data_IF_762684465400
#
_entry.id   IF_762684465400
#
_cell.length_a   1.000
_cell.length_b   1.000
_cell.length_c   1.000
_cell.angle_alpha   90.00
_cell.angle_beta   90.00
_cell.angle_gamma   90.00
#
_symmetry.space_group_name_H-M   'P 1'
#
loop_
_entity.id
_entity.type
_entity.pdbx_description
1 polymer ?
#
# COMPACT_ATOMS: atom_id res chain seq x y z
N UNK A 1 -0.50 37.78 30.73
CA UNK A 1 -1.78 37.37 31.15
C UNK A 1 -1.25 35.94 30.71
N UNK A 2 -0.60 35.20 31.95
CA UNK A 2 -0.49 33.88 32.16
C UNK A 2 -2.13 33.22 32.34
N UNK A 3 -2.16 31.43 32.31
CA UNK A 3 -3.32 31.26 32.58
C UNK A 3 -4.34 30.65 31.78
N UNK A 4 -3.72 29.55 30.82
CA UNK A 4 -4.66 28.55 30.34
C UNK A 4 -3.54 27.29 29.53
N UNK A 5 -2.51 27.14 29.94
CA UNK A 5 -1.38 25.52 29.81
C UNK A 5 -1.10 24.75 30.55
N UNK A 6 -1.82 24.69 31.73
CA UNK A 6 -0.98 23.59 32.77
C UNK A 6 -2.43 22.58 33.25
N UNK A 7 -2.93 21.89 32.46
CA UNK A 7 -3.77 20.61 32.59
C UNK A 7 -3.32 19.66 31.64
N UNK A 8 -2.56 19.12 31.36
CA UNK A 8 -2.08 17.79 30.89
C UNK A 8 -1.00 16.81 30.55
N UNK A 9 0.41 17.45 31.74
CA UNK A 9 0.78 16.21 32.46
C UNK A 9 0.49 15.90 33.50
N UNK A 10 0.54 14.38 33.22
CA UNK A 10 0.34 13.63 34.07
C UNK A 10 0.26 11.85 33.43
N UNK A 11 1.41 11.32 34.03
CA UNK A 11 2.26 9.86 33.95
C UNK A 11 2.68 9.63 32.98
N UNK A 12 3.66 9.89 32.52
CA UNK A 12 4.41 8.93 32.01
C UNK A 12 5.74 9.06 32.71
N UNK A 13 5.99 7.32 33.55
CA UNK A 13 7.36 7.81 34.00
C UNK A 13 8.81 6.80 33.43
N UNK A 14 9.91 7.20 33.45
CA UNK A 14 10.87 6.51 32.51
C UNK A 14 10.98 5.42 32.97
N UNK A 15 11.29 4.31 32.75
CA UNK A 15 11.45 3.04 32.62
C UNK A 15 13.35 2.94 32.66
N UNK A 16 13.61 2.71 34.33
CA UNK A 16 15.20 2.73 34.90
C UNK A 16 15.52 1.33 34.87
N UNK A 17 16.55 0.75 34.08
CA UNK A 17 17.22 -0.34 33.97
C UNK A 17 18.27 0.34 35.42
N UNK A 18 18.26 -0.43 36.08
CA UNK A 18 19.04 -0.51 37.38
C UNK A 18 19.75 -2.15 37.52
N UNK A 19 20.77 -2.62 37.01
CA UNK A 19 22.10 -3.61 37.27
C UNK A 19 22.13 -3.32 38.40
N UNK A 20 21.07 -4.65 39.60
CA UNK A 20 21.98 -4.83 40.88
C UNK A 20 22.33 -6.43 41.19
N UNK A 21 23.33 -7.07 41.17
CA UNK A 21 23.43 -8.27 41.87
C UNK A 21 23.07 -8.23 43.41
N UNK A 22 22.09 -9.48 43.92
CA UNK A 22 22.68 -10.46 44.95
C UNK A 22 21.32 -11.18 45.45
N UNK A 23 21.46 -12.17 45.39
CA UNK A 23 20.69 -12.77 46.42
C UNK A 23 19.68 -14.12 46.26
N UNK A 24 20.31 -15.13 46.18
CA UNK A 24 19.52 -16.57 46.48
C UNK A 24 18.86 -16.31 47.54
N UNK A 25 17.31 -16.53 47.44
CA UNK A 25 16.45 -17.26 48.62
C UNK A 25 15.17 -17.68 47.44
N UNK A 26 15.25 -19.61 48.66
CA UNK A 26 14.58 -20.56 48.21
C UNK A 26 12.89 -20.48 47.17
N UNK A 27 13.21 -20.99 46.35
CA UNK A 27 12.19 -21.91 45.41
C UNK A 27 10.87 -22.29 46.30
N UNK A 28 10.04 -21.76 46.93
CA UNK A 28 8.58 -22.09 47.20
C UNK A 28 7.79 -23.00 46.01
N UNK A 29 8.11 -24.09 45.83
CA UNK A 29 6.76 -25.24 44.72
C UNK A 29 5.41 -24.43 45.33
N UNK A 30 4.41 -23.74 44.52
CA UNK A 30 3.05 -23.74 44.74
C UNK A 30 2.37 -25.06 44.79
N UNK A 31 1.74 -24.84 46.06
CA UNK A 31 0.74 -26.06 46.43
C UNK A 31 -0.49 -26.14 45.63
N UNK A 32 -0.67 -27.30 45.21
CA UNK A 32 -1.82 -28.05 44.41
C UNK A 32 -3.42 -27.91 44.50
N UNK A 33 -3.27 -26.69 45.19
CA UNK A 33 -4.77 -26.11 45.88
C UNK A 33 -5.63 -25.01 45.41
N UNK A 34 -5.02 -24.25 44.62
CA UNK A 34 -5.92 -23.67 43.84
C UNK A 34 -6.09 -24.11 42.69
N UNK A 35 -7.72 -24.42 43.02
CA UNK A 35 -8.29 -24.89 41.09
C UNK A 35 -8.82 -23.34 41.38
N UNK A 36 -8.81 -22.54 40.98
CA UNK A 36 -9.27 -21.41 41.21
C UNK A 36 -10.55 -21.81 40.48
N UNK A 37 -11.63 -21.85 40.87
CA UNK A 37 -12.93 -21.63 40.13
C UNK A 37 -13.01 -20.32 39.12
N UNK A 38 -12.74 -20.61 37.97
CA UNK A 38 -13.02 -19.37 36.99
C UNK A 38 -14.76 -18.87 36.60
N UNK A 39 -14.35 -17.55 37.06
CA UNK A 39 -16.39 -17.12 37.34
C UNK A 39 -16.88 -16.95 35.84
N UNK A 40 -17.17 -18.33 35.27
CA UNK A 40 -17.92 -18.33 34.08
C UNK A 40 -18.50 -16.41 33.59
N UNK A 41 -19.24 -15.70 34.08
CA UNK A 41 -19.29 -14.63 33.88
C UNK A 41 -18.45 -13.51 33.23
N UNK A 42 -16.90 -13.83 34.27
CA UNK A 42 -15.75 -13.04 33.14
C UNK A 42 -15.33 -13.91 31.61
N UNK A 43 -15.75 -14.91 31.87
CA UNK A 43 -15.43 -15.71 30.36
C UNK A 43 -16.53 -15.36 29.20
N UNK A 44 -17.88 -14.73 29.87
CA UNK A 44 -18.98 -14.35 28.96
C UNK A 44 -18.95 -12.88 28.32
N UNK A 45 -18.10 -12.48 29.52
CA UNK A 45 -18.09 -11.13 28.98
C UNK A 45 -16.82 -10.50 28.09
N UNK A 46 -15.80 -11.77 27.98
CA UNK A 46 -14.79 -11.52 27.32
C UNK A 46 -14.83 -11.62 26.22
N UNK A 47 -15.61 -13.01 25.81
CA UNK A 47 -15.95 -13.14 24.37
C UNK A 47 -16.93 -12.37 23.91
N UNK A 48 -17.64 -11.84 24.13
CA UNK A 48 -18.75 -10.79 23.58
C UNK A 48 -17.59 -9.62 23.34
N UNK A 49 -16.79 -9.33 23.85
CA UNK A 49 -15.55 -8.35 23.49
C UNK A 49 -14.64 -8.64 22.24
N UNK A 50 -14.19 -9.91 22.58
CA UNK A 50 -13.62 -10.36 21.03
C UNK A 50 -14.32 -10.40 20.05
N UNK A 51 -15.58 -10.86 20.28
CA UNK A 51 -16.45 -11.00 19.02
C UNK A 51 -16.60 -9.22 18.78
N UNK A 52 -17.58 -8.47 19.40
CA UNK A 52 -17.52 -7.00 19.02
C UNK A 52 -16.58 -6.43 18.35
N UNK A 53 -15.14 -6.50 18.51
CA UNK A 53 -13.94 -6.24 17.88
C UNK A 53 -13.28 -7.19 16.94
N UNK A 54 -13.76 -8.33 16.54
CA UNK A 54 -13.37 -8.87 15.79
C UNK A 54 -11.84 -9.75 15.97
N UNK A 55 -11.85 -10.21 17.21
CA UNK A 55 -10.78 -10.69 17.60
C UNK A 55 -10.77 -12.15 18.12
N UNK A 56 -11.60 -12.50 17.21
CA UNK A 56 -12.10 -13.94 16.71
C UNK A 56 -11.08 -14.76 15.46
N UNK A 57 -11.64 -15.91 15.11
CA UNK A 57 -11.55 -16.57 14.25
C UNK A 57 -10.53 -16.32 13.13
N UNK A 58 -10.67 -15.47 12.24
CA UNK A 58 -9.43 -14.82 11.41
C UNK A 58 -8.86 -13.89 11.63
N UNK A 59 -9.22 -13.03 12.84
CA UNK A 59 -7.90 -12.08 13.89
C UNK A 59 -7.90 -12.50 15.01
N UNK A 60 -7.91 -13.93 15.39
CA UNK A 60 -7.76 -14.27 17.30
C UNK A 60 -6.63 -13.00 17.55
N UNK A 61 -7.19 -12.84 18.96
CA UNK A 61 -6.07 -12.50 20.46
C UNK A 61 -5.66 -13.81 20.99
N UNK A 62 -4.15 -13.73 20.88
CA UNK A 62 -3.53 -14.81 21.64
C UNK A 62 -3.98 -15.00 23.23
N UNK A 63 -4.16 -16.17 23.74
CA UNK A 63 -4.27 -16.43 24.82
C UNK A 63 -3.25 -16.84 25.82
N UNK A 64 -1.77 -16.35 25.24
CA UNK A 64 -0.38 -16.43 26.64
C UNK A 64 -0.27 -15.08 26.21
N UNK A 65 0.31 -14.41 27.17
CA UNK A 65 0.74 -13.54 27.00
C UNK A 65 1.59 -11.97 26.38
N UNK A 66 2.74 -13.70 26.30
CA UNK A 66 3.68 -13.78 25.12
C UNK A 66 2.93 -13.33 23.59
N UNK A 67 2.86 -14.10 23.07
CA UNK A 67 2.22 -14.16 21.91
C UNK A 67 1.08 -12.74 21.92
N UNK A 68 0.36 -12.44 22.98
CA UNK A 68 -0.07 -10.96 22.90
C UNK A 68 0.86 -9.66 23.18
N UNK A 69 1.77 -9.86 23.56
CA UNK A 69 2.63 -9.17 23.22
C UNK A 69 3.32 -8.72 22.20
N UNK A 70 3.81 -9.78 21.10
CA UNK A 70 3.93 -9.44 20.17
C UNK A 70 3.13 -9.42 19.12
N UNK A 71 1.72 -9.39 19.23
CA UNK A 71 1.34 -8.87 18.19
C UNK A 71 1.07 -7.46 18.57
N UNK A 72 0.93 -7.11 19.94
CA UNK A 72 0.76 -5.63 19.79
C UNK A 72 1.91 -5.04 19.36
N UNK A 73 3.04 -5.34 19.57
CA UNK A 73 4.36 -5.21 18.42
C UNK A 73 4.68 -5.17 17.54
N UNK A 74 3.68 -6.02 17.01
CA UNK A 74 3.65 -6.21 15.56
C UNK A 74 2.54 -4.82 15.23
N UNK A 75 1.37 -4.57 15.80
CA UNK A 75 1.13 -3.38 15.18
C UNK A 75 1.40 -2.60 15.07
N UNK A 76 1.98 -1.97 16.38
CA UNK A 76 2.88 -0.93 16.10
C UNK A 76 4.33 -0.94 15.14
N UNK A 77 4.57 -1.62 14.84
CA UNK A 77 5.85 -1.96 13.50
C UNK A 77 5.06 -1.31 12.18
N UNK A 78 3.77 -2.22 12.17
CA UNK A 78 3.44 -1.91 10.62
C UNK A 78 3.06 -0.61 10.69
N UNK A 79 2.44 -0.35 11.46
CA UNK A 79 1.38 1.14 11.69
C UNK A 79 2.82 2.25 11.99
N UNK A 80 3.89 1.79 12.21
CA UNK A 80 4.67 3.04 12.76
C UNK A 80 5.36 3.29 11.30
N UNK A 81 6.00 2.30 10.27
CA UNK A 81 6.44 1.91 9.32
C UNK A 81 6.02 2.63 7.89
N UNK A 82 4.49 2.32 7.88
CA UNK A 82 3.44 3.18 7.23
C UNK A 82 3.91 4.67 7.10
N UNK A 83 3.22 4.88 8.79
CA UNK A 83 3.38 6.60 9.00
C UNK A 83 4.56 6.90 9.04
N UNK A 84 5.75 6.33 8.90
CA UNK A 84 7.31 6.96 9.05
C UNK A 84 7.64 7.32 7.24
N UNK A 85 6.90 6.04 6.36
CA UNK A 85 7.17 6.15 5.17
C UNK A 85 6.37 7.70 4.29
N UNK A 86 4.86 8.08 5.17
CA UNK A 86 4.36 8.80 4.85
C UNK A 86 5.01 10.15 4.88
N UNK A 87 5.47 10.14 6.34
CA UNK A 87 6.22 11.24 6.96
C UNK A 87 7.64 12.07 6.09
N UNK A 88 8.20 10.44 5.24
CA UNK A 88 9.64 10.95 4.47
C UNK A 88 8.91 11.71 3.07
N UNK A 89 7.73 11.42 2.98
CA UNK A 89 6.99 12.11 1.36
C UNK A 89 6.93 13.51 1.66
N UNK A 90 6.14 13.97 3.06
CA UNK A 90 5.56 15.14 3.68
C UNK A 90 7.01 15.77 4.09
N UNK A 91 7.64 15.53 4.48
CA UNK A 91 8.55 16.02 5.48
C UNK A 91 10.03 16.45 4.34
N UNK A 92 9.91 15.86 3.13
CA UNK A 92 10.56 16.30 1.51
C UNK A 92 11.05 17.64 1.61
N UNK A 93 10.59 18.51 2.46
CA UNK A 93 11.72 19.86 2.22
C UNK A 93 12.59 20.00 2.67
N UNK A 94 13.14 19.36 3.47
CA UNK A 94 14.89 18.97 3.82
C UNK A 94 15.53 18.47 2.84
N UNK A 95 16.61 18.86 3.33
CA UNK A 95 18.04 18.45 2.19
C UNK A 95 18.23 16.67 1.17
N UNK A 96 16.97 16.08 1.47
CA UNK A 96 16.75 14.79 0.94
C UNK A 96 15.34 14.58 0.61
N UNK A 97 15.01 15.00 -0.77
CA UNK A 97 13.61 14.52 -1.52
C UNK A 97 13.42 13.18 -1.50
N UNK A 98 11.93 12.62 -1.05
CA UNK A 98 11.77 11.02 -1.36
C UNK A 98 10.34 10.81 -2.33
N UNK A 99 10.57 10.98 -3.39
CA UNK A 99 9.60 10.68 -4.33
C UNK A 99 8.63 9.56 -4.35
N UNK A 100 9.34 8.51 -3.27
CA UNK A 100 8.54 6.69 -3.52
C UNK A 100 9.20 6.21 -2.34
N UNK A 101 8.29 6.03 -1.24
CA UNK A 101 8.50 5.03 -0.37
C UNK A 101 7.78 3.55 -0.10
N UNK A 102 8.31 3.08 0.25
CA UNK A 102 8.21 1.31 0.12
C UNK A 102 7.84 0.79 1.53
N UNK A 103 6.97 0.08 1.86
CA UNK A 103 6.60 -0.69 3.16
C UNK A 103 5.76 -1.93 2.37
N UNK A 104 6.47 -3.26 2.60
CA UNK A 104 6.04 -4.75 2.76
C UNK A 104 5.36 -5.18 3.42
N UNK A 105 5.70 -4.54 4.59
CA UNK A 105 5.37 -4.94 5.77
C UNK A 105 3.87 -4.51 5.94
N UNK A 106 3.24 -3.62 5.00
CA UNK A 106 2.08 -2.98 5.19
C UNK A 106 1.20 -3.27 4.50
N UNK A 107 0.07 -2.81 4.46
CA UNK A 107 -1.10 -2.93 3.33
C UNK A 107 -2.10 -3.45 4.07
N UNK A 108 -2.25 -3.22 5.57
CA UNK A 108 -3.65 -4.08 6.08
C UNK A 108 -4.92 -3.32 5.90
N UNK A 109 -5.45 -3.17 4.74
CA UNK A 109 -6.68 -2.72 4.81
C UNK A 109 -8.21 -3.10 5.17
N UNK A 110 -8.35 -3.93 5.75
CA UNK A 110 -9.40 -4.79 6.52
C UNK A 110 -10.01 -4.53 7.87
N UNK A 111 -8.71 -3.70 8.59
CA UNK A 111 -8.95 -3.31 9.94
C UNK A 111 -9.72 -1.83 9.69
N UNK A 112 -10.81 -2.40 10.54
CA UNK A 112 -11.79 -1.02 10.90
C UNK A 112 -11.57 -0.02 12.14
N UNK A 113 -11.56 1.14 12.13
CA UNK A 113 -11.79 2.04 13.46
C UNK A 113 -12.18 1.22 15.06
N UNK A 114 -13.06 0.33 14.64
CA UNK A 114 -13.30 -0.07 16.68
C UNK A 114 -13.08 -1.55 15.95
N UNK A 115 -12.96 -2.42 14.98
CA UNK A 115 -12.94 -3.99 14.55
C UNK A 115 -11.88 -3.88 14.16
N UNK A 116 -11.02 -5.53 14.53
CA UNK A 116 -10.17 -6.37 13.17
C UNK A 116 -10.95 -7.04 12.59
N UNK A 117 -10.22 -7.35 11.30
CA UNK A 117 -10.86 -8.58 10.39
C UNK A 117 -9.93 -8.46 9.13
N UNK A 118 -10.12 -9.98 8.21
CA UNK A 118 -8.93 -9.94 7.57
C UNK A 118 -7.88 -10.10 7.77
N UNK A 119 -7.30 -10.92 8.73
CA UNK A 119 -6.00 -10.72 9.18
C UNK A 119 -5.33 -9.65 9.53
N UNK A 120 -6.50 -8.44 9.31
CA UNK A 120 -6.19 -6.65 9.55
C UNK A 120 -6.31 -6.60 11.16
N UNK A 121 -5.44 -6.23 12.21
CA UNK A 121 -5.68 -6.17 13.73
C UNK A 121 -5.53 -4.19 13.49
N UNK A 122 -4.93 -3.73 12.57
CA UNK A 122 -4.32 -2.02 12.81
C UNK A 122 -4.63 -2.01 11.27
N UNK A 123 -5.22 -0.19 10.76
CA UNK A 123 -5.07 -0.12 9.30
C UNK A 123 -4.21 0.99 9.10
N UNK A 124 -2.99 0.24 8.69
CA UNK A 124 -1.49 0.91 8.24
C UNK A 124 -1.67 2.54 7.29
N UNK A 125 -2.63 1.55 6.35
CA UNK A 125 -2.65 2.61 5.41
C UNK A 125 -3.35 3.98 6.02
N UNK A 126 -4.63 3.63 6.40
CA UNK A 126 -5.22 4.50 7.16
C UNK A 126 -4.53 5.99 7.66
N UNK A 127 -3.73 5.42 8.59
CA UNK A 127 -2.59 6.02 9.46
C UNK A 127 -1.96 6.66 8.11
N UNK A 128 -1.21 6.20 7.45
CA UNK A 128 -0.13 6.85 6.27
C UNK A 128 -0.95 8.04 5.83
N UNK A 129 -2.20 7.71 4.99
CA UNK A 129 -3.13 8.62 4.62
C UNK A 129 -3.62 10.26 5.42
N UNK A 130 -3.57 9.43 6.30
CA UNK A 130 -4.04 10.91 7.42
C UNK A 130 -2.61 11.09 7.61
N UNK A 131 -1.46 10.34 7.59
CA UNK A 131 -0.29 11.45 7.72
C UNK A 131 -0.11 12.64 6.86
N UNK A 132 -0.28 11.56 5.39
CA UNK A 132 -0.18 12.49 4.00
C UNK A 132 -0.84 14.09 3.69
N UNK A 133 -2.26 13.70 4.57
CA UNK A 133 -3.46 14.83 4.76
C UNK A 133 -3.18 15.92 5.18
N UNK A 134 -2.05 15.85 6.29
CA UNK A 134 -1.48 16.90 7.10
C UNK A 134 -0.25 17.58 6.12
N UNK A 135 0.17 17.41 4.92
CA UNK A 135 0.63 17.92 4.34
C UNK A 135 0.06 19.51 3.74
N UNK A 136 0.67 20.40 4.11
CA UNK A 136 0.17 21.84 3.97
C UNK A 136 0.81 22.45 2.51
N UNK A 137 0.42 22.74 1.11
CA UNK A 137 0.99 23.56 0.45
C UNK A 137 0.13 24.62 0.25
N UNK A 138 0.87 25.91 -0.42
CA UNK A 138 0.43 26.85 -0.66
C UNK A 138 0.10 27.41 -2.06
N UNK A 139 -1.31 27.46 -2.27
CA UNK A 139 -1.76 27.50 -3.77
C UNK A 139 -1.35 29.08 -4.34
N UNK A 140 -1.30 28.81 -5.50
CA UNK A 140 -1.00 30.46 -6.53
C UNK A 140 -1.43 31.31 -5.68
N UNK A 141 -2.45 31.13 -5.13
CA UNK A 141 -3.88 32.79 -4.64
C UNK A 141 -3.23 32.98 -3.21
N UNK A 142 -1.75 31.99 -2.42
CA UNK A 142 -1.61 32.02 -1.11
C UNK A 142 -2.63 31.56 -0.26
N UNK A 143 -3.36 30.56 -0.05
CA UNK A 143 -4.34 30.45 0.41
C UNK A 143 -3.73 28.82 0.50
N UNK A 144 -4.37 28.53 2.34
CA UNK A 144 -3.53 26.94 2.71
C UNK A 144 -4.45 25.52 1.93
N UNK A 145 -3.59 25.22 0.82
CA UNK A 145 -4.41 24.18 0.05
C UNK A 145 -4.37 22.68 0.97
N UNK A 146 -5.48 22.13 1.17
CA UNK A 146 -5.29 20.65 1.99
C UNK A 146 -4.89 19.71 0.92
N UNK A 147 -4.00 18.62 1.06
CA UNK A 147 -3.49 18.11 0.03
C UNK A 147 -4.68 16.71 -0.41
N UNK A 148 -4.64 16.07 -1.43
CA UNK A 148 -5.21 15.06 -1.72
C UNK A 148 -4.95 13.64 -2.25
N UNK A 149 -5.62 12.71 -1.93
CA UNK A 149 -4.82 11.12 -1.51
C UNK A 149 -5.57 10.45 -2.50
N UNK A 150 -5.02 9.86 -3.74
CA UNK A 150 -5.72 8.92 -4.24
C UNK A 150 -4.88 7.29 -3.52
N UNK A 151 -5.86 6.42 -2.85
CA UNK A 151 -5.86 5.14 -2.87
C UNK A 151 -6.13 4.43 -3.86
N UNK A 152 -5.49 3.77 -3.96
CA UNK A 152 -5.19 2.82 -5.58
C UNK A 152 -5.01 0.78 -4.58
N UNK A 153 -6.14 0.36 -4.39
CA UNK A 153 -6.18 -0.35 -3.96
C UNK A 153 -6.38 -2.27 -5.37
N UNK A 154 -4.88 -3.03 -5.09
CA UNK A 154 -5.75 -4.57 -5.92
C UNK A 154 -4.74 -5.50 -5.46
N UNK A 155 -5.40 -5.77 -4.33
CA UNK A 155 -5.42 -6.86 -3.58
C UNK A 155 -6.77 -7.42 -4.45
N UNK A 156 -6.54 -8.83 -4.15
CA UNK A 156 -8.15 -9.09 -4.85
C UNK A 156 -9.23 -8.85 -3.87
N UNK A 157 -8.83 -9.03 -2.63
CA UNK A 157 -10.29 -8.32 -1.53
C UNK A 157 -10.65 -7.25 -1.54
N UNK A 158 -11.59 -6.66 -1.33
CA UNK A 158 -12.52 -5.23 -1.18
C UNK A 158 -11.93 -4.88 -0.01
N UNK A 159 -11.04 -3.47 -0.31
CA UNK A 159 -10.56 -2.92 0.64
C UNK A 159 -11.42 -1.95 1.79
N UNK A 160 -12.37 -2.67 2.47
CA UNK A 160 -13.23 -1.97 3.15
C UNK A 160 -13.23 -1.05 4.68
N UNK A 161 -12.13 -1.45 5.06
CA UNK A 161 -11.32 -0.94 6.18
C UNK A 161 -10.91 0.75 5.82
N UNK A 162 -10.10 0.50 4.83
CA UNK A 162 -9.81 1.70 4.07
C UNK A 162 -11.17 2.83 3.67
N UNK A 163 -12.20 1.66 2.76
CA UNK A 163 -13.24 2.36 2.28
C UNK A 163 -14.26 3.43 3.23
N UNK A 164 -14.33 2.68 4.06
CA UNK A 164 -15.35 3.20 5.51
C UNK A 164 -14.39 4.64 6.24
N UNK A 165 -13.43 4.42 6.42
CA UNK A 165 -12.27 5.52 7.33
C UNK A 165 -12.60 7.02 6.69
N UNK A 166 -12.89 6.54 4.94
CA UNK A 166 -12.76 8.03 4.55
C UNK A 166 -14.18 8.06 3.42
N UNK A 167 -14.84 7.34 3.75
CA UNK A 167 -16.43 7.38 3.01
C UNK A 167 -17.05 8.88 2.97
N UNK A 168 -17.02 9.17 3.81
CA UNK A 168 -17.18 10.75 4.04
C UNK A 168 -16.81 12.29 3.92
N UNK A 169 -15.40 11.81 2.92
CA UNK A 169 -14.54 13.17 2.45
C UNK A 169 -14.27 12.76 0.76
N UNK A 170 -14.01 14.04 0.79
CA UNK A 170 -13.53 14.37 -0.69
C UNK A 170 -12.04 14.35 -1.30
N UNK A 171 -11.67 14.70 0.32
CA UNK A 171 -9.72 14.39 0.07
C UNK A 171 -9.30 13.55 -0.54
N UNK A 172 -10.10 12.24 -0.04
CA UNK A 172 -9.23 11.07 -0.43
C UNK A 172 -10.50 10.46 -1.47
N UNK A 173 -9.70 9.87 -2.51
CA UNK A 173 -10.40 9.24 -3.48
C UNK A 173 -10.05 7.78 -3.25
N UNK A 174 -10.89 6.93 -3.17
CA UNK A 174 -10.51 4.99 -3.06
C UNK A 174 -11.07 4.50 -4.32
N UNK A 175 -10.15 3.76 -4.82
CA UNK A 175 -10.52 2.96 -5.92
C UNK A 175 -10.07 1.29 -5.59
N UNK A 176 -10.64 1.35 -5.57
CA UNK A 176 -10.45 -1.37 -5.30
C UNK A 176 -11.00 -1.76 -6.33
N UNK A 177 -9.91 -2.38 -6.78
CA UNK A 177 -10.09 -3.71 -7.64
C UNK A 177 -10.17 -4.90 -7.19
N UNK A 178 -10.88 -5.62 -7.34
CA UNK A 178 -11.11 -6.60 -6.40
C UNK A 178 -12.35 -7.75 -6.91
N UNK A 179 -12.38 -8.90 -6.60
CA UNK A 179 -12.72 -9.88 -6.69
C UNK A 179 -14.11 -9.73 -6.03
N UNK A 180 -15.31 -9.82 -6.77
CA UNK A 180 -17.05 -9.64 -6.37
C UNK A 180 -17.73 -11.19 -6.65
N UNK A 181 -17.93 -12.09 -5.86
CA UNK A 181 -18.89 -13.32 -5.88
C UNK A 181 -19.08 -13.41 -4.40
N UNK A 182 -20.75 -14.23 -4.18
CA UNK A 182 -21.30 -14.66 -3.27
C UNK A 182 -20.09 -15.46 -2.16
N UNK A 183 -20.37 -14.95 -0.99
CA UNK A 183 -19.94 -15.51 0.30
C UNK A 183 -18.22 -15.08 -0.17
N UNK A 184 -17.84 -14.45 -0.93
CA UNK A 184 -15.77 -13.88 -0.99
C UNK A 184 -16.07 -12.50 0.08
N UNK A 185 -14.78 -12.91 0.70
CA UNK A 185 -15.12 -11.44 1.81
C UNK A 185 -14.02 -10.56 0.80
N UNK A 186 -14.41 -9.49 2.15
CA UNK A 186 -15.55 -9.02 2.71
C UNK A 186 -16.78 -9.01 1.93
N UNK A 187 -17.61 -10.17 2.59
CA UNK A 187 -19.00 -10.51 2.11
C UNK A 187 -20.11 -9.59 1.81
N UNK A 188 -20.02 -8.20 2.47
CA UNK A 188 -21.10 -7.33 2.66
C UNK A 188 -20.86 -6.28 1.94
N UNK A 189 -19.56 -5.58 1.52
CA UNK A 189 -19.54 -4.94 0.96
C UNK A 189 -18.45 -4.40 -0.56
N UNK A 190 -18.08 -3.70 -1.11
CA UNK A 190 -17.18 -3.83 -2.40
C UNK A 190 -18.86 -3.66 -3.79
N UNK A 191 -19.69 -3.25 -3.39
CA UNK A 191 -20.79 -3.17 -4.47
C UNK A 191 -20.61 -1.54 -5.43
N UNK A 192 -21.07 -1.79 -6.72
CA UNK A 192 -20.51 -0.62 -7.72
C UNK A 192 -21.44 0.60 -7.05
N UNK A 193 -22.40 0.21 -6.11
CA UNK A 193 -23.39 1.19 -6.02
C UNK A 193 -22.83 1.67 -4.74
N UNK A 194 -22.12 1.35 -3.73
CA UNK A 194 -20.82 1.76 -2.79
C UNK A 194 -20.19 3.23 -3.37
N UNK A 195 -20.66 4.45 -3.44
CA UNK A 195 -19.97 5.41 -3.69
C UNK A 195 -19.50 6.45 -2.87
N UNK A 196 -19.67 6.09 -1.90
CA UNK A 196 -19.41 7.16 -0.41
C UNK A 196 -20.49 7.51 0.46
N UNK A 197 -20.66 8.15 1.20
CA UNK A 197 -22.03 8.95 2.01
C UNK A 197 -22.69 9.74 1.10
N UNK A 198 -23.53 9.47 1.37
CA UNK A 198 -24.75 10.67 0.80
C UNK A 198 -25.00 11.35 2.07
N UNK A 199 -24.95 12.93 1.36
CA UNK A 199 -25.37 13.80 2.06
C UNK A 199 -23.62 14.76 2.73
N UNK A 200 -23.12 14.20 2.30
CA UNK A 200 -21.18 14.24 2.67
C UNK A 200 -20.77 14.73 1.37
N UNK A 201 -19.67 15.25 1.87
CA UNK A 201 -18.70 15.94 0.52
C UNK A 201 -17.79 14.32 0.19
N UNK A 202 -18.13 13.07 0.55
CA UNK A 202 -17.05 11.73 0.23
C UNK A 202 -18.34 11.04 -0.99
N UNK A 203 -19.68 11.36 -1.24
CA UNK A 203 -19.94 11.29 -2.16
C UNK A 203 -19.66 11.13 -3.08
N UNK A 204 -19.48 10.31 -4.37
CA UNK A 204 -18.95 10.52 -5.50
C UNK A 204 -17.15 10.07 -5.56
N UNK A 205 -16.47 9.74 -4.03
CA UNK A 205 -15.13 9.59 -4.10
C UNK A 205 -14.79 8.48 -3.41
N UNK A 206 -15.89 7.44 -3.44
CA UNK A 206 -15.08 5.83 -3.55
C UNK A 206 -15.63 5.00 -4.64
N UNK A 207 -14.69 4.48 -5.32
CA UNK A 207 -14.82 3.78 -6.95
C UNK A 207 -14.55 2.11 -6.48
N UNK A 208 -15.52 1.22 -6.36
CA UNK A 208 -15.72 -0.31 -6.46
C UNK A 208 -15.57 -0.40 -7.78
N UNK A 209 -14.41 -1.20 -7.87
CA UNK A 209 -14.51 -2.31 -9.51
C UNK A 209 -14.95 -3.86 -9.07
N UNK A 210 -15.49 -4.36 -8.98
CA UNK A 210 -15.79 -5.41 -8.67
C UNK A 210 -15.85 -6.38 -10.03
N UNK A 211 -14.65 -7.78 -9.57
CA UNK A 211 -14.38 -8.12 -11.13
C UNK A 211 -14.78 -9.76 -10.75
N UNK A 212 -14.85 -10.63 -12.09
CA UNK A 212 -15.45 -11.99 -12.21
C UNK A 212 -13.82 -12.48 -11.49
N UNK A 213 -13.98 -13.89 -11.67
CA UNK A 213 -12.85 -14.76 -11.40
C UNK A 213 -11.81 -15.35 -12.82
N UNK A 214 -10.78 -15.19 -12.67
CA UNK A 214 -10.14 -15.71 -13.90
C UNK A 214 -10.00 -14.71 -15.16
N UNK A 215 -9.82 -13.18 -13.97
CA UNK A 215 -9.33 -12.47 -14.88
C UNK A 215 -8.09 -12.67 -15.28
N UNK A 216 -7.34 -12.07 -16.20
CA UNK A 216 -6.01 -12.24 -16.67
C UNK A 216 -4.79 -10.94 -16.67
N UNK A 217 -3.69 -10.95 -17.09
CA UNK A 217 -3.06 -9.72 -17.14
C UNK A 217 -3.84 -8.89 -18.00
N UNK A 218 -3.93 -9.26 -19.41
CA UNK A 218 -4.40 -8.26 -20.68
C UNK A 218 -5.72 -7.60 -20.17
N UNK A 219 -6.08 -8.50 -19.69
CA UNK A 219 -7.84 -7.70 -19.34
C UNK A 219 -7.82 -7.07 -18.16
N UNK A 220 -6.70 -7.10 -17.38
CA UNK A 220 -6.49 -6.05 -15.84
C UNK A 220 -6.00 -5.12 -15.78
N UNK A 221 -4.83 -5.10 -16.32
CA UNK A 221 -4.06 -4.09 -16.89
C UNK A 221 -4.60 -3.05 -18.04
N UNK A 222 -5.47 -3.87 -18.93
CA UNK A 222 -6.14 -2.77 -20.03
C UNK A 222 -7.01 -1.98 -19.24
N UNK A 223 -7.69 -2.60 -17.97
CA UNK A 223 -8.55 -1.43 -17.57
C UNK A 223 -8.00 -1.35 -16.64
N UNK A 224 -6.96 -1.37 -15.62
CA UNK A 224 -6.51 -0.96 -14.65
C UNK A 224 -6.15 0.42 -15.08
N UNK A 225 -5.26 0.66 -16.13
CA UNK A 225 -4.64 1.89 -16.87
C UNK A 225 -5.89 2.69 -17.66
N UNK A 226 -6.97 2.56 -17.86
CA UNK A 226 -7.62 3.09 -18.26
C UNK A 226 -8.73 3.91 -17.21
N UNK A 227 -8.60 3.04 -16.06
CA UNK A 227 -9.43 3.93 -15.14
C UNK A 227 -8.12 4.55 -13.84
N UNK A 228 -7.12 4.78 -14.20
CA UNK A 228 -6.22 4.92 -13.14
C UNK A 228 -5.45 6.11 -13.58
N UNK A 229 -5.71 6.48 -15.20
CA UNK A 229 -5.50 7.57 -15.85
C UNK A 229 -6.94 8.86 -15.83
N UNK A 230 -7.95 8.30 -15.96
CA UNK A 230 -8.80 8.80 -15.42
C UNK A 230 -8.97 9.22 -14.15
N UNK A 231 -8.80 8.43 -13.43
CA UNK A 231 -8.77 8.91 -11.84
C UNK A 231 -7.76 10.35 -11.56
N UNK A 232 -6.40 9.97 -12.36
CA UNK A 232 -5.66 10.56 -11.81
C UNK A 232 -5.72 12.18 -12.58
N UNK A 233 -6.50 12.16 -13.78
CA UNK A 233 -6.62 13.87 -14.30
C UNK A 233 -8.04 13.99 -13.60
N UNK A 234 -9.11 13.39 -13.16
CA UNK A 234 -10.80 14.19 -12.82
C UNK A 234 -10.18 14.22 -11.28
N UNK A 235 -9.53 13.52 -10.58
CA UNK A 235 -9.15 13.78 -8.97
C UNK A 235 -8.36 14.70 -8.50
N UNK A 236 -7.22 14.92 -9.76
CA UNK A 236 -5.76 15.72 -9.42
C UNK A 236 -4.66 15.53 -8.09
N UNK A 237 -4.58 14.07 -7.71
CA UNK A 237 -4.13 13.54 -6.23
C UNK A 237 -2.55 14.60 -6.24
N UNK A 238 -2.07 14.81 -5.11
CA UNK A 238 -0.54 15.25 -4.64
C UNK A 238 -0.26 14.26 -4.40
N UNK A 239 -0.65 12.94 -3.90
CA UNK A 239 0.02 11.87 -3.65
C UNK A 239 -0.92 10.79 -3.89
N UNK A 240 -0.26 9.47 -4.51
CA UNK A 240 -1.00 8.21 -4.37
C UNK A 240 -0.31 7.06 -3.76
N UNK A 241 -1.56 6.85 -2.87
CA UNK A 241 -1.08 5.53 -2.32
C UNK A 241 -1.55 4.24 -2.88
N UNK A 242 -0.65 3.28 -3.19
CA UNK A 242 -1.00 1.70 -4.08
C UNK A 242 -0.65 0.86 -3.23
N UNK A 243 -1.64 0.28 -2.64
CA UNK A 243 -1.42 -0.76 -2.04
C UNK A 243 -1.86 -2.25 -2.96
N UNK A 244 -0.56 -3.19 -2.79
CA UNK A 244 -0.32 -4.40 -4.06
C UNK A 244 -0.32 -5.61 -3.22
N UNK A 245 -1.68 -6.28 -3.45
CA UNK A 245 -1.65 -7.42 -2.61
C UNK A 245 -1.36 -8.48 -3.95
N UNK A 246 -0.90 -9.22 -2.94
CA UNK A 246 -0.06 -10.15 -3.98
C UNK A 246 -1.22 -11.66 -4.22
N UNK A 247 -2.01 -12.35 -3.28
CA UNK A 247 -3.28 -12.88 -3.47
C UNK A 247 -3.66 -13.12 -4.85
N UNK A 248 -4.19 -12.13 -5.69
CA UNK A 248 -4.59 -12.17 -7.27
C UNK A 248 -3.56 -12.51 -7.68
N UNK A 249 -1.97 -13.38 -7.52
CA UNK A 249 -1.74 -14.31 -8.53
C UNK A 249 -2.31 -15.67 -8.81
N UNK A 250 -1.89 -15.91 -9.52
CA UNK A 250 -1.96 -17.36 -10.53
C UNK A 250 -2.00 -18.57 -9.21
N UNK A 251 -2.48 -19.08 -8.88
CA UNK A 251 -2.14 -20.47 -7.96
C UNK A 251 -2.15 -20.13 -6.22
N UNK A 252 -2.44 -18.52 -6.14
CA UNK A 252 -2.61 -17.98 -4.54
C UNK A 252 -3.15 -18.90 -3.62
N UNK A 253 -2.78 -19.73 -2.86
CA UNK A 253 -3.71 -21.01 -1.37
C UNK A 253 -4.84 -20.28 -1.17
N UNK A 254 -4.57 -18.79 -0.32
CA UNK A 254 -6.01 -18.34 0.37
C UNK A 254 -7.58 -18.29 -0.78
N UNK A 255 -6.78 -18.07 -2.32
CA UNK A 255 -8.49 -17.62 -3.08
C UNK A 255 -8.71 -18.98 -3.67
N UNK A 256 -7.52 -19.75 -3.67
CA UNK A 256 -8.40 -21.23 -4.34
C UNK A 256 -8.06 -22.48 -3.52
N UNK A 257 -8.55 -22.09 -1.98
CA UNK A 257 -8.79 -22.84 -1.30
C UNK A 257 -8.29 -23.86 -1.00
N UNK A 258 -6.52 -23.94 -1.61
CA UNK A 258 -5.76 -25.26 -1.71
C UNK A 258 -5.02 -25.36 -0.68
N UNK A 259 -5.08 -25.82 0.58
CA UNK A 259 -3.82 -25.84 1.37
C UNK A 259 -2.89 -26.33 1.23
N UNK A 260 -3.93 -27.67 0.27
CA UNK A 260 -2.78 -28.80 -0.19
C UNK A 260 -2.59 -29.60 -1.47
N UNK A 261 -1.47 -29.48 -2.04
CA UNK A 261 -1.48 -29.33 -3.49
C UNK A 261 -1.93 -30.35 -4.77
N UNK A 262 -2.68 -31.47 -3.99
CA UNK A 262 -2.94 -32.93 -5.24
C UNK A 262 -3.92 -32.70 -5.93
N UNK A 263 -4.96 -31.96 -6.12
CA UNK A 263 -5.70 -31.66 -7.35
C UNK A 263 -5.61 -30.46 -8.25
N UNK A 264 -5.28 -31.11 -9.27
CA UNK A 264 -4.69 -30.08 -10.73
C UNK A 264 -6.37 -29.68 -10.97
N UNK A 265 -7.77 -30.20 -10.92
CA UNK A 265 -8.68 -29.16 -11.25
C UNK A 265 -8.78 -27.98 -11.76
N UNK A 266 -8.95 -26.99 -12.71
CA UNK A 266 -8.39 -25.68 -13.22
C UNK A 266 -9.73 -24.71 -13.21
N UNK A 267 -10.46 -25.23 -12.29
CA UNK A 267 -11.46 -23.95 -11.37
C UNK A 267 -10.86 -23.19 -10.44
N UNK A 268 -9.45 -22.32 -10.79
CA UNK A 268 -9.42 -21.66 -9.52
C UNK A 268 -10.15 -19.84 -9.09
N UNK A 269 -11.07 -20.16 -8.04
CA UNK A 269 -11.77 -19.01 -7.88
C UNK A 269 -11.00 -17.53 -7.97
N UNK A 270 -9.82 -17.14 -8.06
CA UNK A 270 -8.82 -16.71 -8.04
C UNK A 270 -8.61 -15.66 -9.66
N UNK A 271 -7.91 -15.12 -9.69
CA UNK A 271 -7.31 -14.49 -10.43
C UNK A 271 -6.23 -14.81 -11.56
N UNK A 272 -5.73 -14.51 -12.59
CA UNK A 272 -4.38 -15.28 -13.65
C UNK A 272 -3.59 -13.80 -13.32
N UNK A 273 -3.60 -13.69 -12.39
CA UNK A 273 -2.07 -12.40 -12.63
C UNK A 273 -0.88 -12.82 -12.34
N UNK A 274 -0.02 -12.78 -13.18
CA UNK A 274 1.69 -12.88 -13.18
C UNK A 274 1.84 -11.92 -12.46
N UNK A 275 3.50 -12.03 -11.62
CA UNK A 275 4.06 -11.17 -11.16
C UNK A 275 4.32 -10.24 -12.04
N UNK A 276 4.46 -10.20 -13.33
CA UNK A 276 4.88 -9.36 -14.50
C UNK A 276 3.52 -8.21 -14.52
N UNK A 277 2.33 -8.69 -14.61
CA UNK A 277 1.12 -8.17 -14.20
C UNK A 277 0.66 -7.03 -13.23
N UNK A 278 1.03 -7.66 -12.42
CA UNK A 278 0.91 -6.73 -11.43
C UNK A 278 2.29 -5.83 -10.50
N UNK A 279 3.76 -6.21 -11.75
CA UNK A 279 4.49 -5.20 -11.83
C UNK A 279 4.10 -4.49 -12.67
N UNK A 280 3.45 -4.53 -13.69
CA UNK A 280 3.44 -2.96 -14.76
C UNK A 280 2.18 -2.46 -13.87
N UNK A 281 0.94 -2.78 -13.19
CA UNK A 281 0.18 -1.97 -12.73
C UNK A 281 0.82 -0.87 -11.68
N UNK A 282 2.64 -1.45 -10.99
CA UNK A 282 3.13 -0.81 -10.09
C UNK A 282 3.75 0.33 -11.12
N UNK A 283 4.40 -0.01 -12.03
CA UNK A 283 5.11 0.78 -12.87
C UNK A 283 4.13 1.80 -13.69
N UNK A 284 2.75 1.55 -13.95
CA UNK A 284 2.09 2.66 -14.79
C UNK A 284 1.56 3.98 -13.54
N UNK A 285 1.60 3.05 -12.11
CA UNK A 285 1.19 4.30 -11.31
C UNK A 285 2.21 5.05 -10.55
N UNK A 286 3.65 4.35 -10.97
CA UNK A 286 4.80 5.54 -10.40
C UNK A 286 5.41 6.03 -11.72
N UNK A 287 4.63 5.39 -12.73
CA UNK A 287 5.13 6.83 -14.21
C UNK A 287 3.94 8.25 -14.23
N UNK A 288 3.02 7.85 -13.72
CA UNK A 288 1.80 8.98 -13.27
C UNK A 288 2.43 9.66 -12.60
N UNK A 289 2.92 9.41 -11.38
CA UNK A 289 3.63 9.90 -10.08
C UNK A 289 4.94 10.70 -10.87
N UNK A 290 5.74 10.21 -11.95
CA UNK A 290 6.99 11.09 -12.53
C UNK A 290 6.39 12.02 -13.22
N UNK A 291 5.02 12.23 -13.49
CA UNK A 291 4.84 13.35 -14.37
C UNK A 291 4.56 12.85 -15.96
N UNK A 292 4.23 11.55 -16.28
CA UNK A 292 4.46 11.15 -17.50
C UNK A 292 3.26 11.20 -18.04
N UNK A 293 2.85 11.51 -19.62
CA UNK A 293 1.73 11.13 -20.08
C UNK A 293 1.16 10.01 -20.35
N UNK A 294 -0.24 9.66 -20.64
CA UNK A 294 -0.64 8.52 -21.04
C UNK A 294 0.19 8.05 -22.12
N UNK A 295 0.30 8.42 -23.37
CA UNK A 295 1.07 8.19 -24.37
C UNK A 295 2.70 7.98 -23.64
N UNK A 296 3.60 8.51 -23.71
CA UNK A 296 4.50 8.12 -23.18
C UNK A 296 4.72 6.63 -22.09
N UNK A 297 3.86 6.63 -21.10
CA UNK A 297 3.28 5.43 -20.37
C UNK A 297 2.84 4.36 -21.18
N UNK A 298 2.65 4.26 -22.44
CA UNK A 298 1.78 3.83 -22.95
C UNK A 298 3.19 2.92 -24.18
N UNK A 299 3.84 4.25 -24.99
CA UNK A 299 4.69 3.51 -25.61
C UNK A 299 5.43 2.45 -25.12
N UNK A 300 6.10 1.57 -26.03
CA UNK A 300 7.46 0.54 -25.37
C UNK A 300 8.27 1.20 -25.37
N UNK A 301 9.40 1.18 -24.68
CA UNK A 301 10.88 1.46 -24.97
C UNK A 301 10.96 0.86 -26.16
N UNK A 302 11.43 1.54 -27.42
CA UNK A 302 12.18 1.69 -28.81
C UNK A 302 13.15 0.57 -28.38
N UNK A 303 12.99 -0.57 -28.87
CA UNK A 303 14.41 -1.86 -28.67
C UNK A 303 15.45 -0.71 -29.54
N UNK A 304 16.51 -0.08 -28.47
CA UNK A 304 17.94 0.52 -29.18
C UNK A 304 18.34 -0.58 -30.48
N UNK A 305 17.83 -0.19 -31.94
CA UNK A 305 18.66 -1.47 -32.86
C UNK A 305 20.20 -1.27 -32.52
N UNK A 306 20.43 -2.22 -32.34
CA UNK A 306 21.72 -2.10 -32.05
C UNK A 306 22.66 -2.05 -33.40
N UNK A 307 22.83 -1.13 -33.97
CA UNK A 307 23.98 -0.85 -34.86
C UNK A 307 25.06 -1.93 -34.66
N UNK A 308 24.93 -2.66 -35.04
CA UNK A 308 26.19 -3.73 -35.80
C UNK A 308 26.88 -3.09 -36.48
N UNK A 309 27.98 -2.38 -36.29
CA UNK A 309 29.51 -1.99 -37.29
C UNK A 309 29.45 -3.13 -37.66
N UNK A 310 29.44 -3.48 -38.97
CA UNK A 310 30.27 -4.65 -39.81
C UNK A 310 31.27 -3.48 -39.89
N UNK A 311 32.36 -4.13 -39.01
CA UNK A 311 33.85 -3.56 -39.30
C UNK A 311 34.16 -4.76 -40.40
N UNK A 312 34.65 -3.85 -41.95
CA UNK A 312 34.93 -4.84 -42.98
C UNK A 312 36.35 -4.98 -42.42
N UNK A 313 36.67 -6.54 -43.20
CA UNK A 313 37.86 -7.01 -42.79
C UNK A 313 38.52 -6.61 -44.07
N UNK A 314 39.77 -6.43 -44.25
CA UNK A 314 40.71 -6.90 -44.87
C UNK A 314 41.17 -6.25 -46.55
N UNK A 315 41.70 -5.31 -46.45
CA UNK A 315 42.23 -4.82 -47.46
C UNK A 315 43.51 -6.52 -48.18
N UNK A 316 43.62 -6.17 -49.73
CA UNK A 316 44.63 -6.34 -50.13
C UNK A 316 44.86 -5.48 -51.80
N UNK A 317 45.81 -4.41 -51.85
CA UNK A 317 46.79 -3.98 -52.60
C UNK A 317 45.83 -3.86 -54.29
N UNK A 318 45.85 -2.65 -54.44
CA UNK A 318 47.40 -2.44 -55.63
C UNK A 318 46.69 -0.98 -56.46
N UNK A 319 47.74 -0.77 -56.73
CA UNK A 319 47.83 0.99 -57.45
C UNK A 319 47.22 2.44 -57.15
N UNK A 320 48.68 3.38 -56.97
CA UNK A 320 48.05 4.61 -57.00
C UNK A 320 47.71 5.36 -58.71
N UNK A 321 47.78 6.49 -58.82
CA UNK A 321 47.87 7.95 -58.13
C UNK A 321 46.69 8.78 -58.48
N UNK A 322 46.10 10.11 -57.97
CA UNK A 322 45.95 11.06 -58.55
C UNK A 322 44.97 12.18 -57.90
N UNK A 323 45.90 13.04 -57.33
CA UNK A 323 45.77 14.40 -57.17
C UNK A 323 44.53 15.40 -56.28
N UNK A 324 44.48 16.53 -55.99
CA UNK A 324 43.81 17.94 -55.37
C UNK A 324 43.01 17.61 -54.41
N UNK A 325 43.18 17.58 -53.03
CA UNK A 325 43.49 19.86 -52.40
C UNK A 325 41.98 19.83 -52.68
N UNK A 326 41.44 20.18 -51.18
CA UNK A 326 41.23 21.88 -50.56
C UNK A 326 40.67 21.72 -49.48
N UNK A 327 41.12 22.51 -48.49
CA UNK A 327 40.56 23.21 -47.34
C UNK A 327 38.95 23.32 -46.92
N UNK A 328 39.11 23.10 -45.64
CA UNK A 328 38.49 24.36 -44.78
C UNK A 328 37.07 24.12 -44.74
N UNK A 329 36.26 24.15 -43.40
CA UNK A 329 36.60 24.74 -41.73
C UNK A 329 35.71 24.54 -41.47
N UNK A 330 36.16 24.22 -39.72
CA UNK A 330 35.47 24.35 -38.79
C UNK A 330 34.33 25.88 -39.00
N UNK A 331 33.42 25.03 -38.18
CA UNK A 331 32.35 25.82 -37.16
C UNK A 331 31.88 25.50 -36.25
N UNK A 332 31.92 25.97 -34.92
CA UNK A 332 31.22 25.40 -33.76
C UNK A 332 30.70 26.10 -32.85
N UNK A 333 29.44 25.69 -32.86
CA UNK A 333 28.50 26.24 -31.52
C UNK A 333 27.49 25.42 -31.12
N UNK A 334 27.52 24.69 -29.85
CA UNK A 334 27.29 24.94 -28.74
C UNK A 334 25.53 25.34 -28.68
N UNK A 335 25.30 24.39 -27.47
CA UNK A 335 24.04 25.13 -26.92
C UNK A 335 22.20 24.81 -27.01
N UNK A 336 22.06 23.84 -25.91
CA UNK A 336 20.73 23.90 -26.16
C UNK A 336 20.03 22.50 -24.80
N UNK A 337 20.17 22.78 -23.53
CA UNK A 337 19.36 21.85 -23.10
C UNK A 337 17.79 22.30 -22.43
N UNK A 338 16.98 20.95 -23.34
CA UNK A 338 15.67 20.52 -22.51
C UNK A 338 16.10 19.39 -21.41
#
# INVERSE_FOLDING_TARGET
NDTALDSLEGDLAPFSLNDDEEGEQDILSPNETEIQTRDSSNDALMQKLLAEHGLEDDCPLPTDDYSRALLWKYCLSVAGASWHAASLLVESENEHHTDVAINWGGGRHHAHADKAGGFCYVNDIVLAIKRLLQSQSVDEAGTLASSRVLYIDIDIHHCDGVQQAFYSTDRVMTASFHRNSPGFFPATSGFVREKGEIDTAGFGYNLNVPLPTGIDDVTFIRMYRKMVFGLVNSFDPDFIVLCVGADGLEGDALVTGKLHSTDHSSTGEGWSLSPEGLAECVRITSSLCAGLSEEMICTRPMKEEKKENQSDETASDCSNPETKATHDSRESLQVGKR
#
